data_IF_355467405549
#
_entry.id   IF_355467405549
#
_cell.length_a   1.000
_cell.length_b   1.000
_cell.length_c   1.000
_cell.angle_alpha   90.00
_cell.angle_beta   90.00
_cell.angle_gamma   90.00
#
_symmetry.space_group_name_H-M   'P 1'
#
loop_
_entity.id
_entity.type
_entity.pdbx_description
1 polymer ?
#
# COMPACT_ATOMS: atom_id res chain seq x y z
N UNK A 1 40.11 -6.40 -26.93
CA UNK A 1 39.62 -5.20 -27.62
C UNK A 1 38.82 -4.53 -26.22
N UNK A 2 39.01 -3.28 -26.09
CA UNK A 2 38.71 -2.18 -24.65
C UNK A 2 37.18 -1.80 -25.51
N UNK A 3 37.03 -0.93 -24.49
CA UNK A 3 35.39 -0.16 -24.71
C UNK A 3 36.26 0.75 -25.54
N UNK A 4 35.43 0.86 -26.76
CA UNK A 4 35.70 2.64 -27.03
C UNK A 4 34.69 2.92 -27.41
N UNK A 5 34.77 4.90 -27.04
CA UNK A 5 34.05 5.85 -27.22
C UNK A 5 33.10 5.66 -28.59
N UNK A 6 32.05 5.99 -28.44
CA UNK A 6 30.45 5.90 -29.81
C UNK A 6 29.71 7.54 -29.44
N UNK A 7 29.20 7.72 -30.18
CA UNK A 7 28.29 9.06 -30.01
C UNK A 7 27.66 8.08 -29.63
N UNK A 8 26.70 9.34 -29.26
CA UNK A 8 25.38 9.02 -28.85
C UNK A 8 24.51 9.74 -29.92
N UNK A 9 23.86 8.70 -31.16
CA UNK A 9 23.58 8.66 -32.10
C UNK A 9 23.04 7.23 -32.80
N UNK A 10 22.08 7.42 -33.32
CA UNK A 10 21.14 5.66 -33.66
C UNK A 10 22.63 4.85 -34.61
N UNK A 11 22.59 3.46 -34.21
CA UNK A 11 23.77 2.99 -34.34
C UNK A 11 23.02 1.78 -35.88
N UNK A 12 23.57 2.34 -36.96
CA UNK A 12 22.99 1.56 -38.22
C UNK A 12 22.89 0.63 -38.44
N UNK A 13 24.00 -0.64 -37.62
CA UNK A 13 24.09 -1.68 -37.72
C UNK A 13 23.53 -2.21 -37.36
N UNK A 14 22.37 -2.87 -38.03
CA UNK A 14 21.35 -3.92 -36.38
C UNK A 14 22.00 -4.63 -35.91
N UNK A 15 22.77 -5.79 -36.17
CA UNK A 15 23.51 -6.72 -34.84
C UNK A 15 24.01 -5.54 -33.68
N UNK A 16 25.06 -4.74 -34.02
CA UNK A 16 25.70 -4.00 -33.30
C UNK A 16 24.32 -3.36 -32.28
N UNK A 17 23.62 -2.73 -33.21
CA UNK A 17 22.66 -1.60 -32.12
C UNK A 17 21.46 -2.90 -31.58
N UNK A 18 21.10 -3.92 -31.95
CA UNK A 18 20.91 -4.73 -30.84
C UNK A 18 21.63 -5.66 -29.75
N UNK A 19 22.86 -5.96 -30.10
CA UNK A 19 23.95 -6.10 -28.81
C UNK A 19 23.77 -4.85 -27.51
N UNK A 20 23.51 -3.65 -28.55
CA UNK A 20 24.36 -2.57 -27.89
C UNK A 20 23.00 -2.12 -26.97
N UNK A 21 21.65 -2.55 -27.13
CA UNK A 21 20.21 -2.55 -26.54
C UNK A 21 20.19 -3.05 -25.10
N UNK A 22 20.71 -4.43 -25.82
CA UNK A 22 20.50 -5.38 -24.48
C UNK A 22 21.39 -5.22 -23.59
N UNK A 23 22.92 -4.69 -23.49
CA UNK A 23 23.68 -4.45 -22.66
C UNK A 23 23.60 -3.33 -21.98
N UNK A 24 22.74 -2.25 -22.58
CA UNK A 24 23.18 -0.72 -22.34
C UNK A 24 21.08 -1.15 -21.32
N UNK A 25 20.49 -1.95 -21.68
CA UNK A 25 19.48 -2.13 -20.88
C UNK A 25 19.34 -2.91 -19.77
N UNK A 26 20.09 -3.79 -19.83
CA UNK A 26 20.23 -4.57 -18.50
C UNK A 26 21.32 -3.52 -17.62
N UNK A 27 22.18 -2.85 -17.84
CA UNK A 27 22.78 -2.14 -17.24
C UNK A 27 21.91 -0.61 -16.73
N UNK A 28 20.97 0.22 -17.21
CA UNK A 28 20.16 0.81 -16.63
C UNK A 28 19.29 0.33 -15.88
N UNK A 29 18.33 -1.06 -15.55
CA UNK A 29 17.49 -1.83 -15.30
C UNK A 29 18.46 -2.26 -13.52
N UNK A 30 19.62 -2.22 -13.76
CA UNK A 30 20.59 -2.51 -12.99
C UNK A 30 20.65 -1.83 -11.65
N UNK A 31 20.90 -0.19 -12.36
CA UNK A 31 20.78 1.31 -12.01
C UNK A 31 19.86 1.50 -11.33
N UNK A 32 18.21 1.56 -11.76
CA UNK A 32 17.56 1.70 -10.89
C UNK A 32 17.17 1.00 -10.05
N UNK A 33 17.23 -0.36 -10.19
CA UNK A 33 17.58 -1.07 -8.68
C UNK A 33 18.32 -0.69 -7.65
N UNK A 34 19.53 -0.37 -7.99
CA UNK A 34 20.59 0.22 -7.24
C UNK A 34 19.88 1.44 -6.32
N UNK A 35 19.60 2.43 -7.32
CA UNK A 35 18.87 3.83 -6.94
C UNK A 35 17.40 3.51 -5.72
N UNK A 36 16.93 2.44 -6.40
CA UNK A 36 15.31 2.14 -5.71
C UNK A 36 15.79 1.69 -4.29
N UNK A 37 16.84 0.85 -4.19
CA UNK A 37 17.51 0.36 -2.51
C UNK A 37 18.48 1.38 -2.07
N UNK A 38 19.10 2.25 -2.85
CA UNK A 38 19.81 3.57 -1.93
C UNK A 38 18.91 4.43 -1.63
N UNK A 39 17.83 4.79 -1.97
CA UNK A 39 16.99 5.76 -1.90
C UNK A 39 15.74 5.48 -0.70
N UNK A 40 15.79 3.75 -0.52
CA UNK A 40 14.89 3.21 0.38
C UNK A 40 13.32 3.55 -0.14
N UNK A 41 13.32 3.41 -1.39
CA UNK A 41 11.99 3.50 -2.06
C UNK A 41 10.77 3.26 -1.92
N UNK A 42 11.36 1.49 -2.41
CA UNK A 42 10.38 0.69 -1.98
C UNK A 42 9.98 0.45 -0.52
N UNK A 43 10.64 0.52 0.30
CA UNK A 43 10.15 0.66 1.68
C UNK A 43 9.17 1.46 1.77
N UNK A 44 9.63 2.83 1.12
CA UNK A 44 8.60 3.75 1.48
C UNK A 44 7.02 3.68 0.87
N UNK A 45 7.20 3.00 -0.56
CA UNK A 45 6.09 2.42 -1.01
C UNK A 45 4.91 1.83 -0.61
N UNK A 46 5.78 0.67 -0.03
CA UNK A 46 5.11 -0.65 0.74
C UNK A 46 4.71 0.10 2.43
N UNK A 47 5.20 1.01 2.84
CA UNK A 47 4.56 1.66 3.89
C UNK A 47 3.72 2.68 3.58
N UNK A 48 3.50 3.53 2.20
CA UNK A 48 2.52 3.92 2.25
C UNK A 48 1.57 3.05 1.27
N UNK A 49 1.54 1.92 0.91
CA UNK A 49 0.41 1.26 0.41
C UNK A 49 -0.41 0.56 2.02
N UNK A 50 0.44 0.38 2.96
CA UNK A 50 -0.20 -0.15 4.36
C UNK A 50 -0.73 1.01 4.75
N UNK A 51 -0.16 2.32 5.01
CA UNK A 51 -1.16 3.36 5.19
C UNK A 51 -1.63 3.48 4.56
N UNK A 52 -2.46 3.45 3.45
CA UNK A 52 -3.24 3.69 2.80
C UNK A 52 -4.48 2.50 2.92
N UNK A 53 -4.13 1.19 3.44
CA UNK A 53 -4.96 0.43 3.57
C UNK A 53 -5.55 0.77 4.72
N UNK A 54 -4.34 1.00 5.43
CA UNK A 54 -4.62 0.80 7.67
C UNK A 54 -5.75 2.60 7.18
N UNK A 55 -6.05 3.54 6.38
CA UNK A 55 -6.49 4.83 6.82
C UNK A 55 -8.27 4.46 5.74
N UNK A 56 -8.55 3.48 4.97
CA UNK A 56 -9.58 2.78 4.27
C UNK A 56 -10.21 2.30 5.14
N UNK A 57 -9.45 1.25 6.20
CA UNK A 57 -10.19 0.25 6.91
C UNK A 57 -10.57 1.45 8.23
N UNK A 58 -9.88 2.71 9.07
CA UNK A 58 -10.18 3.32 9.87
C UNK A 58 -11.41 4.32 9.58
N UNK A 59 -11.51 4.56 8.31
CA UNK A 59 -12.90 5.32 7.39
C UNK A 59 -14.02 4.45 7.66
N UNK A 60 -14.04 3.41 7.29
CA UNK A 60 -14.81 2.06 7.31
C UNK A 60 -15.65 2.13 9.00
N UNK A 61 -14.85 2.04 9.50
CA UNK A 61 -14.71 1.73 10.93
C UNK A 61 -15.67 2.86 11.64
N UNK A 62 -15.09 4.53 10.96
CA UNK A 62 -15.87 5.48 12.05
C UNK A 62 -16.94 5.88 11.43
N UNK A 63 -17.35 5.11 9.91
CA UNK A 63 -18.70 5.31 9.46
C UNK A 63 -19.74 4.79 10.19
N UNK A 64 -19.21 3.18 10.38
CA UNK A 64 -20.08 2.23 10.96
C UNK A 64 -20.57 2.91 12.69
N UNK A 65 -18.93 3.10 13.34
CA UNK A 65 -19.52 3.89 14.45
C UNK A 65 -20.33 5.32 14.84
N UNK A 66 -20.47 6.07 13.70
CA UNK A 66 -21.00 7.44 13.72
C UNK A 66 -22.77 7.06 12.86
N UNK A 67 -22.78 6.08 12.51
CA UNK A 67 -23.68 5.43 12.20
C UNK A 67 -23.99 5.79 10.73
N UNK A 68 -23.50 6.39 9.90
CA UNK A 68 -23.48 7.18 8.60
C UNK A 68 -23.90 5.59 7.30
N UNK A 69 -23.71 4.50 7.70
CA UNK A 69 -24.01 3.01 6.68
C UNK A 69 -25.01 2.15 6.90
N UNK A 70 -25.99 1.98 6.03
CA UNK A 70 -27.12 1.51 6.59
C UNK A 70 -26.62 -0.22 6.74
N UNK A 71 -27.50 -0.79 7.84
CA UNK A 71 -27.17 -2.06 8.32
C UNK A 71 -27.13 -3.32 7.96
N UNK A 72 -27.45 -2.85 6.53
CA UNK A 72 -27.95 -3.96 5.16
C UNK A 72 -26.43 -4.56 4.76
N UNK A 73 -25.59 -4.15 5.36
CA UNK A 73 -24.11 -4.67 4.27
C UNK A 73 -23.39 -5.42 5.26
N UNK A 74 -23.81 -5.83 6.74
CA UNK A 74 -23.22 -6.21 7.73
C UNK A 74 -23.41 -7.54 7.74
N UNK A 75 -22.63 -8.66 8.06
CA UNK A 75 -22.79 -10.16 8.25
C UNK A 75 -23.53 -10.54 9.46
N UNK A 76 -23.89 -11.77 9.73
CA UNK A 76 -24.67 -11.95 11.06
C UNK A 76 -23.73 -11.84 12.28
N UNK A 77 -22.41 -12.57 12.07
CA UNK A 77 -21.11 -12.62 12.89
C UNK A 77 -20.80 -11.10 13.35
N UNK A 78 -20.69 -10.16 12.51
CA UNK A 78 -20.48 -8.53 12.89
C UNK A 78 -21.58 -7.90 13.31
N UNK A 79 -22.86 -8.44 12.95
CA UNK A 79 -24.25 -7.85 13.76
C UNK A 79 -24.24 -8.45 15.42
N UNK A 80 -23.65 -9.38 15.96
CA UNK A 80 -23.88 -10.54 17.03
C UNK A 80 -22.53 -10.16 17.80
N UNK A 81 -21.40 -9.11 16.99
CA UNK A 81 -20.57 -8.51 17.98
C UNK A 81 -20.85 -7.52 18.19
N UNK A 82 -21.77 -6.40 17.44
CA UNK A 82 -22.09 -5.02 17.72
C UNK A 82 -23.40 -4.90 18.70
N UNK A 83 -23.86 -6.11 18.55
CA UNK A 83 -24.71 -5.88 19.79
C UNK A 83 -24.07 -6.87 21.16
N UNK A 84 -22.80 -7.35 21.17
CA UNK A 84 -22.24 -7.96 22.15
C UNK A 84 -21.86 -6.20 23.17
N UNK A 85 -21.26 -5.40 22.12
CA UNK A 85 -20.16 -4.56 22.49
C UNK A 85 -21.57 -3.51 23.03
N UNK A 86 -22.44 -3.23 22.42
CA UNK A 86 -23.64 -2.46 22.91
C UNK A 86 -23.99 -2.99 24.50
N UNK A 87 -24.68 -4.28 24.51
CA UNK A 87 -24.73 -4.84 25.33
C UNK A 87 -23.50 -4.60 26.90
N UNK A 88 -22.64 -4.55 26.68
CA UNK A 88 -21.22 -4.11 27.41
C UNK A 88 -21.63 -2.33 28.45
N UNK A 89 -21.59 -1.54 26.69
CA UNK A 89 -21.65 -0.22 26.80
C UNK A 89 -22.50 -0.14 27.54
N UNK A 90 -23.89 -0.37 27.82
CA UNK A 90 -25.06 0.00 28.70
C UNK A 90 -25.00 -0.83 30.18
N UNK A 91 -24.16 -1.63 29.87
CA UNK A 91 -23.47 -2.25 31.73
C UNK A 91 -23.19 -1.21 32.45
N UNK A 92 -21.78 -0.78 31.50
CA UNK A 92 -20.92 -0.16 32.20
C UNK A 92 -21.82 1.13 32.87
N UNK A 93 -22.94 1.70 31.28
CA UNK A 93 -23.21 3.11 32.29
C UNK A 93 -24.20 2.47 33.16
N UNK A 94 -24.74 1.48 33.32
CA UNK A 94 -26.07 1.07 34.83
C UNK A 94 -25.10 0.91 35.96
N UNK A 95 -23.98 0.30 36.06
CA UNK A 95 -22.57 0.09 37.04
C UNK A 95 -22.15 1.89 37.56
N UNK A 96 -22.27 2.19 36.80
CA UNK A 96 -21.94 3.91 36.73
C UNK A 96 -23.30 4.73 37.28
N UNK A 97 -24.38 4.10 37.01
CA UNK A 97 -25.39 4.95 37.64
C UNK A 97 -26.01 4.44 39.04
N UNK A 98 -25.47 3.10 39.25
CA UNK A 98 -26.05 2.81 40.62
C UNK A 98 -24.73 2.80 41.68
N UNK A 99 -23.81 3.63 41.18
CA UNK A 99 -22.83 4.08 42.08
C UNK A 99 -22.97 5.35 42.52
N UNK A 100 -24.02 6.05 42.34
CA UNK A 100 -24.14 7.67 42.48
C UNK A 100 -25.85 7.42 43.14
#
# INVERSE_FOLDING_TARGET
>A
MGRGKIEIKRIENPTNRQVTYSKRRSGIFKKAKELTILCDAQTLQEELKKQKQINSRLKKEIRQRTGQDDLNELTFEELRSLEANLLSSVEIVRLRKVMW
#
